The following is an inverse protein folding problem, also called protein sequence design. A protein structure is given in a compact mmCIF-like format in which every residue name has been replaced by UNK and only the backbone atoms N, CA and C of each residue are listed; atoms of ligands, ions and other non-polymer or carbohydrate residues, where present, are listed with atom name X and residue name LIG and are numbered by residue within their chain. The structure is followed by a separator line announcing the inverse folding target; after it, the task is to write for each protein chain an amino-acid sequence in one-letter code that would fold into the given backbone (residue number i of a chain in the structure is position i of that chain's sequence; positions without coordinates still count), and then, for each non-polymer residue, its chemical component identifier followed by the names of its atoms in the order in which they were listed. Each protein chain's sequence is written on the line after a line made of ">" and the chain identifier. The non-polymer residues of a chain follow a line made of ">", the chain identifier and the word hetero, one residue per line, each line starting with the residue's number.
data_IF_494910161102
#
_entry.id   IF_494910161102
#
_cell.length_a   1.000
_cell.length_b   1.000
_cell.length_c   1.000
_cell.angle_alpha   90.00
_cell.angle_beta   90.00
_cell.angle_gamma   90.00
#
_symmetry.space_group_name_H-M   'P 1'
#
loop_
_entity.id
_entity.type
_entity.pdbx_description
1 polymer ?
#
# COMPACT_ATOMS: atom_id res chain seq x y z
N UNK A 1 0.82 -5.60 -29.41
CA UNK A 1 -0.44 -5.39 -28.95
C UNK A 1 -0.24 -5.32 -27.42
N UNK A 2 0.13 -4.06 -27.07
CA UNK A 2 0.51 -3.49 -25.75
C UNK A 2 -0.64 -3.74 -24.80
N UNK A 3 -0.86 -4.95 -24.11
CA UNK A 3 -2.00 -4.77 -22.94
C UNK A 3 -2.01 -3.29 -22.28
N UNK A 4 -3.03 -2.41 -22.70
CA UNK A 4 -3.00 -1.65 -21.68
C UNK A 4 -3.81 -2.22 -20.34
N UNK A 5 -3.11 -1.95 -19.31
CA UNK A 5 -3.56 -2.54 -17.91
C UNK A 5 -4.21 -1.32 -17.77
N UNK A 6 -5.44 -1.26 -17.03
CA UNK A 6 -5.90 -0.26 -16.57
C UNK A 6 -5.39 0.34 -15.36
N UNK A 7 -5.76 1.35 -15.27
CA UNK A 7 -4.97 2.62 -14.11
C UNK A 7 -5.15 1.27 -12.46
N UNK A 8 -6.85 1.46 -12.37
CA UNK A 8 -7.18 0.30 -11.39
C UNK A 8 -6.91 -0.43 -11.24
N UNK A 9 -6.37 -1.59 -12.56
CA UNK A 9 -5.70 -2.87 -12.14
C UNK A 9 -4.46 -2.66 -11.51
N UNK A 10 -3.74 -1.74 -12.39
CA UNK A 10 -2.34 -1.25 -11.17
C UNK A 10 -2.83 -1.07 -9.97
N UNK A 11 -3.10 -0.36 -9.56
CA UNK A 11 -3.54 0.13 -8.23
C UNK A 11 -3.82 -0.77 -7.39
N UNK A 12 -5.01 -1.69 -7.48
CA UNK A 12 -5.54 -2.39 -7.36
C UNK A 12 -4.36 -3.59 -6.55
N UNK A 13 -3.67 -3.94 -7.66
CA UNK A 13 -2.87 -5.08 -7.37
C UNK A 13 -1.45 -4.28 -6.76
N UNK A 14 -0.76 -3.16 -7.02
CA UNK A 14 0.29 -3.00 -5.75
C UNK A 14 -0.20 -2.51 -4.34
N UNK A 15 -1.72 -2.50 -4.19
CA UNK A 15 -2.47 -2.47 -3.01
C UNK A 15 -2.79 -3.80 -1.99
N UNK A 16 -2.98 -4.84 -2.92
CA UNK A 16 -2.62 -6.33 -2.71
C UNK A 16 -1.41 -7.21 -2.42
N UNK A 17 -0.50 -6.22 -2.84
CA UNK A 17 0.93 -6.69 -2.82
C UNK A 17 1.54 -6.01 -1.31
N UNK A 18 0.99 -4.89 -0.96
CA UNK A 18 1.41 -4.05 0.58
C UNK A 18 0.70 -5.08 0.96
N UNK A 19 -0.87 -5.28 0.94
CA UNK A 19 -1.41 -6.36 2.00
C UNK A 19 -1.16 -7.70 2.66
N UNK A 20 -0.49 -8.34 1.40
CA UNK A 20 0.36 -9.19 1.79
C UNK A 20 1.17 -9.20 2.35
N UNK A 21 2.36 -8.54 1.80
CA UNK A 21 3.52 -7.90 2.51
C UNK A 21 3.27 -8.19 3.87
N UNK A 22 2.60 -6.83 4.60
CA UNK A 22 2.03 -6.52 5.73
C UNK A 22 1.67 -7.89 6.64
N UNK A 23 0.64 -8.30 6.00
CA UNK A 23 0.15 -9.91 6.84
C UNK A 23 0.94 -10.61 7.01
N UNK A 24 2.21 -11.11 6.00
CA UNK A 24 3.32 -12.20 5.62
C UNK A 24 3.93 -11.67 6.94
N UNK A 25 4.35 -10.78 7.48
CA UNK A 25 5.15 -10.58 8.03
C UNK A 25 4.85 -10.34 9.29
N UNK A 26 3.91 -9.51 9.75
CA UNK A 26 3.02 -10.00 10.96
C UNK A 26 2.53 -11.27 11.12
N UNK A 27 2.50 -12.64 10.38
CA UNK A 27 2.34 -13.75 10.73
C UNK A 27 3.48 -14.13 11.21
N UNK A 28 4.66 -14.27 10.35
CA UNK A 28 6.10 -14.51 10.48
C UNK A 28 6.69 -14.05 11.73
N UNK A 29 6.65 -12.68 12.42
CA UNK A 29 6.99 -12.12 13.52
C UNK A 29 5.58 -12.50 14.43
N UNK A 30 4.53 -13.55 14.65
CA UNK A 30 3.40 -13.62 15.44
C UNK A 30 2.81 -12.33 15.87
N UNK A 31 2.92 -11.30 15.63
CA UNK A 31 2.80 -10.13 15.58
C UNK A 31 1.13 -9.44 14.76
N UNK A 32 0.37 -8.20 15.31
CA UNK A 32 -0.46 -7.54 14.51
C UNK A 32 0.10 -6.53 13.76
N UNK A 33 -0.70 -6.29 12.78
CA UNK A 33 -0.38 -4.25 11.61
C UNK A 33 0.19 -3.45 13.24
N UNK A 34 -1.06 -3.51 14.36
CA UNK A 34 -0.85 -2.62 15.13
C UNK A 34 0.40 -2.79 16.15
N UNK A 35 1.58 -3.41 15.59
CA UNK A 35 2.92 -3.74 15.92
C UNK A 35 3.88 -3.06 15.49
N UNK A 36 3.55 -2.88 14.17
CA UNK A 36 4.60 -2.07 13.28
C UNK A 36 4.52 -0.83 13.65
N UNK A 37 5.61 -0.16 13.43
CA UNK A 37 6.05 1.28 13.46
C UNK A 37 5.09 1.98 13.02
N UNK A 38 4.34 3.32 14.15
CA UNK A 38 3.18 3.95 13.90
C UNK A 38 3.62 4.66 12.16
N UNK A 39 4.38 4.70 11.72
CA UNK A 39 4.72 5.39 10.51
C UNK A 39 4.13 4.18 9.20
N UNK A 40 4.30 3.05 9.86
CA UNK A 40 4.01 1.82 8.70
C UNK A 40 2.41 1.88 9.05
N UNK A 41 1.93 2.00 10.27
CA UNK A 41 0.57 2.01 10.24
C UNK A 41 -0.31 2.64 9.55
N UNK A 42 0.02 4.56 10.14
CA UNK A 42 -0.65 5.10 9.66
C UNK A 42 -0.42 5.37 7.81
N UNK A 43 0.96 5.04 7.32
CA UNK A 43 0.72 4.94 5.80
C UNK A 43 0.23 3.85 5.11
N UNK A 44 -0.06 3.00 5.85
CA UNK A 44 -1.15 1.87 5.90
C UNK A 44 -2.21 2.06 5.42
N UNK A 45 -2.63 2.44 6.80
CA UNK A 45 -4.21 3.23 7.05
C UNK A 45 -4.53 4.39 5.55
N UNK A 46 -4.05 5.38 5.61
CA UNK A 46 -3.71 6.00 4.37
C UNK A 46 -4.25 5.56 3.14
N UNK A 47 -3.62 4.26 2.76
CA UNK A 47 -3.66 3.85 1.11
C UNK A 47 -4.66 2.79 1.51
N UNK A 48 -4.98 2.33 2.51
CA UNK A 48 -6.24 1.47 2.76
C UNK A 48 -7.53 2.49 2.77
N UNK A 49 -7.77 3.83 2.89
CA UNK A 49 -8.16 5.30 2.78
C UNK A 49 -8.50 5.10 1.18
N UNK A 50 -7.44 5.45 0.58
CA UNK A 50 -7.15 5.61 -0.92
C UNK A 50 -7.46 4.77 -1.89
N UNK A 51 -7.25 3.43 -1.63
CA UNK A 51 -7.81 2.35 -1.92
C UNK A 51 -9.47 1.97 -1.88
N UNK A 52 -10.21 2.71 -0.49
CA UNK A 52 -11.45 2.76 -0.69
C UNK A 52 -12.24 3.60 -1.57
N UNK A 53 -11.45 4.57 -1.66
CA UNK A 53 -12.01 5.32 -2.65
C UNK A 53 -11.99 5.36 -4.12
N UNK A 54 -10.94 4.42 -4.42
CA UNK A 54 -10.82 3.98 -5.91
C UNK A 54 -11.84 2.78 -6.14
N UNK A 55 -11.68 1.37 -5.41
CA UNK A 55 -12.06 0.47 -5.61
C UNK A 55 -13.05 -0.07 -6.13
N UNK A 56 -14.56 0.89 -6.34
CA UNK A 56 -15.44 1.12 -6.74
C UNK A 56 -15.56 1.81 -8.02
N UNK A 57 -14.62 2.58 -8.53
CA UNK A 57 -14.38 3.30 -9.56
C UNK A 57 -14.13 2.75 -10.61
N UNK A 58 -15.47 1.81 -11.54
CA UNK A 58 -15.32 0.43 -12.41
C UNK A 58 -13.94 1.59 -14.33
N UNK A 59 -12.73 1.56 -13.59
CA UNK A 59 -11.50 1.39 -14.38
C UNK A 59 -11.52 3.36 -14.69
N UNK A 60 -12.78 4.18 -14.23
CA UNK A 60 -12.07 5.34 -14.29
C UNK A 60 -11.97 6.47 -12.87
N UNK A 61 -10.43 6.03 -12.71
CA UNK A 61 -9.92 6.70 -11.47
C UNK A 61 -9.26 8.28 -11.43
N UNK A 62 -9.82 9.25 -11.20
CA UNK A 62 -9.21 10.41 -11.30
C UNK A 62 -7.80 10.76 -10.75
N UNK A 63 -7.42 11.41 -11.43
CA UNK A 63 -6.06 12.10 -11.18
C UNK A 63 -5.87 12.18 -9.75
N UNK A 64 -6.65 12.97 -9.04
CA UNK A 64 -6.49 13.11 -7.86
C UNK A 64 -6.48 12.17 -7.15
N UNK A 65 -7.47 10.86 -6.77
CA UNK A 65 -7.56 9.83 -6.35
C UNK A 65 -6.34 8.82 -6.65
N UNK A 66 -5.73 9.17 -7.60
CA UNK A 66 -3.86 8.24 -8.23
C UNK A 66 -3.14 8.89 -7.14
N UNK A 67 -2.97 10.22 -7.51
CA UNK A 67 -1.86 11.06 -6.85
C UNK A 67 -2.06 10.48 -5.59
N UNK A 68 -3.60 10.70 -4.72
CA UNK A 68 -3.20 10.30 -3.05
C UNK A 68 -2.92 8.76 -2.57
N UNK A 69 -3.24 8.09 -3.71
CA UNK A 69 -3.40 6.68 -3.49
C UNK A 69 -0.97 6.55 -3.39
N UNK A 70 -0.30 7.01 -4.91
CA UNK A 70 0.61 7.31 -4.61
C UNK A 70 1.57 7.63 -3.53
N UNK A 71 1.27 8.67 -3.19
CA UNK A 71 1.65 9.39 -1.96
C UNK A 71 1.66 8.56 -0.87
N UNK A 72 0.63 7.98 -0.65
CA UNK A 72 0.24 6.93 0.63
C UNK A 72 1.17 5.86 0.30
N UNK A 73 1.16 5.39 -0.72
CA UNK A 73 2.06 4.37 -1.10
C UNK A 73 3.73 4.66 -0.99
N UNK A 74 4.15 5.74 -1.37
CA UNK A 74 5.39 6.35 -1.41
C UNK A 74 6.10 6.48 0.87
N UNK A 75 4.97 6.77 0.94
CA UNK A 75 5.08 7.00 2.22
C UNK A 75 4.74 5.89 3.22
N UNK A 76 4.05 4.44 2.68
CA UNK A 76 4.51 3.38 3.31
C UNK A 76 5.48 2.71 2.76
N UNK A 77 6.48 2.62 1.61
CA UNK A 77 7.01 2.39 1.38
C UNK A 77 8.39 2.81 2.09
N UNK A 78 8.77 3.88 2.17
CA UNK A 78 9.42 5.05 3.05
C UNK A 78 9.71 4.43 4.38
N UNK A 79 8.32 4.29 5.11
CA UNK A 79 7.93 3.58 6.45
C UNK A 79 8.63 2.31 6.66
N UNK A 80 8.27 1.72 5.27
CA UNK A 80 8.42 0.23 5.62
C UNK A 80 10.25 -0.37 5.37
N UNK A 81 10.80 1.05 4.27
CA UNK A 81 11.99 0.49 4.58
C UNK A 81 12.92 0.93 5.12
N UNK A 82 12.83 1.91 6.54
CA UNK A 82 13.00 2.48 7.41
C UNK A 82 13.41 1.09 8.62
N UNK A 83 12.21 0.56 8.44
CA UNK A 83 12.03 -0.71 9.47
C UNK A 83 12.75 -1.60 9.20
N UNK A 84 12.81 -1.84 7.76
CA UNK A 84 13.69 -2.99 7.48
C UNK A 84 14.82 -2.84 7.18
N UNK A 85 15.33 -1.88 6.66
CA UNK A 85 17.17 -1.48 7.08
C UNK A 85 17.77 -1.35 8.39
N UNK A 86 17.00 -1.05 8.89
CA UNK A 86 17.08 -1.36 10.49
C UNK A 86 17.26 -2.28 11.27
N UNK A 87 16.89 -3.41 10.17
CA UNK A 87 17.39 -5.06 10.71
C UNK A 87 18.03 -5.73 10.06
N UNK A 88 19.30 -5.16 9.07
CA UNK A 88 20.62 -5.32 8.69
C UNK A 88 21.65 -4.77 9.07
N UNK A 89 21.58 -4.20 9.97
CA UNK A 89 23.08 -2.91 10.59
C UNK A 89 23.81 -3.43 11.98
#
# INVERSE_FOLDING_TARGET
>A
MTRHIPEHAKIQREFQDWEFGLTGYCTDNKTGIEALPSAVVQAWDDMNAAWNDIKDSQGNVSEEKRQRFREANNRLQNAWDAMTEHKTG
#
